data_IF_615106265557
#
_entry.id   IF_615106265557
#
_cell.length_a   1.000
_cell.length_b   1.000
_cell.length_c   1.000
_cell.angle_alpha   90.00
_cell.angle_beta   90.00
_cell.angle_gamma   90.00
#
_symmetry.space_group_name_H-M   'P 1'
#
loop_
_entity.id
_entity.type
_entity.pdbx_description
1 polymer ?
#
# COMPACT_ATOMS: atom_id res chain seq x y z
N UNK A 1 -38.12 -23.56 -16.34
CA UNK A 1 -36.58 -23.52 -16.74
C UNK A 1 -36.08 -22.48 -15.42
N UNK A 2 -35.56 -22.77 -14.51
CA UNK A 2 -34.74 -21.56 -13.44
C UNK A 2 -33.52 -21.17 -14.02
N UNK A 3 -33.58 -20.57 -14.82
CA UNK A 3 -31.74 -20.07 -15.38
C UNK A 3 -31.45 -18.97 -14.59
N UNK A 4 -31.12 -19.62 -12.94
CA UNK A 4 -30.14 -18.62 -12.57
C UNK A 4 -29.37 -18.34 -12.91
N UNK A 5 -28.67 -17.04 -12.65
CA UNK A 5 -28.37 -15.66 -13.82
C UNK A 5 -26.45 -16.26 -12.86
N UNK A 6 -25.81 -17.08 -13.74
CA UNK A 6 -24.58 -17.35 -12.99
C UNK A 6 -23.78 -15.92 -13.14
N UNK A 7 -24.59 -14.89 -13.30
CA UNK A 7 -23.60 -13.64 -13.23
C UNK A 7 -22.48 -14.11 -11.92
N UNK A 8 -21.45 -14.29 -12.11
CA UNK A 8 -20.23 -14.65 -11.27
C UNK A 8 -20.24 -13.20 -10.60
N UNK A 9 -20.18 -12.89 -8.92
CA UNK A 9 -20.19 -11.16 -8.67
C UNK A 9 -18.52 -11.28 -8.72
N UNK A 10 -18.16 -11.29 -10.19
CA UNK A 10 -16.71 -10.82 -10.00
C UNK A 10 -16.39 -9.26 -9.65
N UNK A 11 -15.61 -9.01 -8.54
CA UNK A 11 -15.77 -7.49 -8.06
C UNK A 11 -13.96 -7.69 -8.48
N UNK A 12 -14.21 -6.28 -8.89
CA UNK A 12 -13.01 -5.62 -9.39
C UNK A 12 -12.11 -4.24 -9.20
N UNK A 13 -10.91 -4.14 -8.57
CA UNK A 13 -10.63 -3.56 -7.83
C UNK A 13 -11.08 -1.85 -8.42
N UNK A 14 -10.98 -1.06 -8.28
CA UNK A 14 -11.20 0.53 -8.02
C UNK A 14 -10.44 0.82 -8.85
N UNK A 15 -9.31 0.98 -8.49
CA UNK A 15 -8.25 1.81 -9.19
C UNK A 15 -6.90 1.37 -10.09
N UNK A 16 -7.45 -0.24 -10.41
CA UNK A 16 -6.63 -0.78 -11.84
C UNK A 16 -7.97 -2.18 -12.38
N UNK A 17 -9.12 -2.01 -12.47
CA UNK A 17 -10.08 -2.37 -12.58
C UNK A 17 -10.02 -4.22 -12.56
N UNK A 18 -8.78 -4.65 -12.43
CA UNK A 18 -8.04 -6.26 -11.92
C UNK A 18 -9.22 -6.74 -11.46
N UNK A 19 -9.14 -7.93 -11.94
CA UNK A 19 -10.71 -9.45 -11.25
C UNK A 19 -9.84 -9.09 -9.96
N UNK A 20 -10.98 -9.10 -9.00
CA UNK A 20 -10.52 -9.70 -7.44
C UNK A 20 -10.83 -10.73 -7.49
N UNK A 21 -10.17 -11.70 -6.60
CA UNK A 21 -10.93 -13.54 -6.09
C UNK A 21 -12.38 -12.95 -5.38
N UNK A 22 -13.46 -13.68 -5.94
CA UNK A 22 -14.74 -13.80 -4.75
C UNK A 22 -14.36 -13.61 -4.11
N UNK A 23 -13.52 -14.06 -3.11
CA UNK A 23 -13.15 -14.30 -1.18
C UNK A 23 -12.84 -12.94 -1.18
N UNK A 24 -12.19 -11.98 -1.81
CA UNK A 24 -11.43 -10.72 -1.76
C UNK A 24 -12.89 -10.11 -0.98
N UNK A 25 -12.82 -9.42 0.54
CA UNK A 25 -13.26 -8.72 1.25
C UNK A 25 -12.79 -7.04 1.03
N UNK A 26 -12.11 -6.76 0.29
CA UNK A 26 -11.68 -5.37 -0.14
C UNK A 26 -11.69 -4.76 -1.54
N UNK A 27 -11.48 -3.54 -1.83
CA UNK A 27 -12.07 -2.90 -3.13
C UNK A 27 -11.32 -3.02 -3.79
N UNK A 28 -10.03 -2.59 -2.96
CA UNK A 28 -8.88 -2.61 -3.90
C UNK A 28 -7.86 -3.75 -3.82
N UNK A 29 -7.11 -4.36 -5.12
CA UNK A 29 -6.41 -5.74 -5.52
C UNK A 29 -5.47 -5.58 -4.27
N UNK A 30 -4.31 -6.75 -4.30
CA UNK A 30 -3.66 -6.85 -3.35
C UNK A 30 -2.56 -5.97 -4.00
N UNK A 31 -2.53 -5.47 -4.87
CA UNK A 31 -0.70 -4.50 -5.57
C UNK A 31 -1.46 -3.22 -5.25
N UNK A 32 -2.76 -2.82 -5.55
CA UNK A 32 -3.31 -1.34 -5.22
C UNK A 32 -3.27 -1.15 -3.86
N UNK A 33 -3.81 -2.26 -2.82
CA UNK A 33 -3.70 -1.77 -1.27
C UNK A 33 -2.20 -1.95 -0.86
N UNK A 34 -1.14 -2.87 -1.53
CA UNK A 34 0.03 -2.81 -1.52
C UNK A 34 0.74 -1.14 -1.56
N UNK A 35 0.84 -0.88 -2.95
CA UNK A 35 0.84 0.58 -3.32
C UNK A 35 0.17 1.68 -2.23
N UNK A 36 -1.25 1.80 -1.83
CA UNK A 36 -1.50 2.66 -0.94
C UNK A 36 -1.13 2.60 0.22
N UNK A 37 -0.89 1.48 0.92
CA UNK A 37 0.16 1.26 1.87
C UNK A 37 1.68 1.60 2.28
N UNK A 38 2.28 1.42 1.23
CA UNK A 38 3.17 2.30 0.64
C UNK A 38 3.07 3.86 0.80
N UNK A 39 2.22 4.53 -0.06
CA UNK A 39 2.28 6.04 -0.10
C UNK A 39 1.37 6.42 1.26
N UNK A 40 0.86 6.01 1.99
CA UNK A 40 0.72 6.18 3.63
C UNK A 40 1.77 6.09 4.40
N UNK A 41 2.61 4.84 4.31
CA UNK A 41 3.71 4.72 4.75
C UNK A 41 4.93 5.99 4.93
N UNK A 42 4.75 6.26 3.26
CA UNK A 42 5.64 7.61 2.62
C UNK A 42 5.45 8.69 3.56
N UNK A 43 4.02 9.32 3.67
CA UNK A 43 3.29 10.05 4.31
C UNK A 43 3.62 10.25 5.53
N UNK A 44 3.13 9.18 6.21
CA UNK A 44 3.36 9.31 7.32
C UNK A 44 4.95 9.57 8.63
N UNK A 45 5.92 8.95 7.16
CA UNK A 45 6.93 8.97 7.92
C UNK A 45 7.49 10.29 7.10
N UNK A 46 7.07 11.34 5.89
CA UNK A 46 7.54 12.58 6.35
C UNK A 46 6.57 13.46 6.60
N UNK A 47 5.31 13.54 7.00
CA UNK A 47 4.40 14.27 7.59
C UNK A 47 4.87 13.95 8.84
N UNK A 48 5.02 13.22 10.37
CA UNK A 48 5.46 12.85 11.45
C UNK A 48 6.66 13.00 11.72
N UNK A 49 7.53 12.70 11.05
CA UNK A 49 8.88 12.58 10.59
C UNK A 49 8.91 11.00 11.65
N UNK A 50 8.50 10.47 11.24
CA UNK A 50 8.10 8.48 11.94
C UNK A 50 9.67 8.36 11.19
N UNK A 51 10.08 7.42 12.75
CA UNK A 51 11.47 6.92 12.43
C UNK A 51 10.96 5.24 11.64
N UNK A 52 11.69 4.70 10.88
CA UNK A 52 11.01 2.99 10.45
C UNK A 52 10.28 2.61 11.46
N UNK A 53 10.84 2.30 13.09
CA UNK A 53 9.97 1.89 14.34
C UNK A 53 8.87 2.15 14.22
N UNK A 54 8.44 3.11 14.59
CA UNK A 54 7.04 3.93 14.58
C UNK A 54 5.77 3.37 13.62
N UNK A 55 6.88 3.87 11.97
CA UNK A 55 5.73 2.74 11.19
C UNK A 55 5.76 1.33 11.27
N UNK A 56 6.77 0.89 11.53
CA UNK A 56 6.40 -0.39 11.28
C UNK A 56 5.71 -1.10 12.49
N UNK A 57 5.32 -0.64 13.87
CA UNK A 57 4.63 -0.43 14.56
C UNK A 57 3.25 -0.15 14.68
N UNK A 58 3.17 1.26 13.74
CA UNK A 58 1.38 1.93 13.35
C UNK A 58 0.95 0.71 11.78
N UNK A 59 1.91 -0.23 11.21
CA UNK A 59 1.19 -0.56 10.16
C UNK A 59 1.34 -1.89 10.57
N UNK A 60 2.01 -2.42 11.45
CA UNK A 60 2.41 -3.72 11.38
C UNK A 60 3.24 -4.42 10.72
N UNK A 61 4.12 -3.49 10.22
CA UNK A 61 4.83 -4.53 8.99
C UNK A 61 6.39 -4.51 9.35
N UNK A 62 7.20 -5.53 8.85
CA UNK A 62 8.54 -5.79 9.13
C UNK A 62 9.06 -4.68 8.90
N UNK A 63 10.64 -4.75 10.04
CA UNK A 63 11.48 -3.42 10.02
C UNK A 63 12.06 -3.50 8.65
N UNK A 64 12.84 -4.68 8.74
CA UNK A 64 13.36 -4.67 6.94
C UNK A 64 12.77 -4.69 5.62
N UNK A 65 11.27 -4.38 5.34
CA UNK A 65 10.57 -3.78 5.04
C UNK A 65 10.74 -2.33 4.71
N UNK A 66 10.03 -1.49 5.69
CA UNK A 66 10.04 -0.34 5.52
C UNK A 66 11.40 -0.16 5.44
N UNK A 67 12.82 -0.59 5.78
CA UNK A 67 14.60 -0.41 5.75
C UNK A 67 14.66 -0.67 4.45
N UNK A 68 14.71 -1.46 3.45
CA UNK A 68 14.56 -1.92 2.14
C UNK A 68 13.90 -0.67 1.22
N UNK A 69 12.40 -0.27 1.70
CA UNK A 69 11.86 0.92 0.75
C UNK A 69 12.69 1.85 1.03
N UNK A 70 13.73 2.07 1.98
CA UNK A 70 14.24 3.51 2.12
C UNK A 70 15.52 3.35 1.26
N UNK A 71 16.50 2.34 1.39
CA UNK A 71 17.38 1.60 0.95
C UNK A 71 17.38 1.94 -0.49
N UNK A 72 16.16 1.03 -1.17
CA UNK A 72 15.77 1.29 -2.62
C UNK A 72 15.93 2.57 -3.10
N UNK A 73 15.66 3.55 -2.15
CA UNK A 73 15.61 5.44 -2.40
C UNK A 73 13.53 5.49 -3.14
N UNK A 74 12.81 4.40 -2.75
CA UNK A 74 11.55 4.67 -2.83
C UNK A 74 11.17 5.60 -1.63
N UNK A 75 11.33 5.38 -0.85
CA UNK A 75 11.23 6.52 0.85
C UNK A 75 12.30 7.24 1.28
N UNK A 76 12.19 8.33 0.89
CA UNK A 76 12.74 9.69 0.90
C UNK A 76 12.29 10.63 2.40
N UNK A 77 13.41 10.18 3.50
CA UNK A 77 13.08 10.89 4.17
C UNK A 77 12.59 12.65 4.11
N UNK A 78 12.25 13.45 4.92
CA UNK A 78 11.69 15.18 4.28
C UNK A 78 13.40 15.59 4.54
N UNK A 79 13.95 15.62 3.44
CA UNK A 79 15.36 15.76 3.81
C UNK A 79 15.02 17.46 3.69
N UNK A 80 15.37 18.34 4.77
CA UNK A 80 15.90 19.74 5.17
C UNK A 80 16.69 20.43 3.94
N UNK A 81 15.75 21.67 3.43
CA UNK A 81 16.46 22.12 1.78
C UNK A 81 17.37 22.30 2.26
N UNK A 82 18.15 21.69 1.60
CA UNK A 82 19.73 21.88 1.78
C UNK A 82 21.06 20.70 1.45
N UNK A 83 20.03 19.30 1.14
CA UNK A 83 21.31 18.62 0.46
C UNK A 83 21.59 18.29 -1.11
N UNK A 84 22.53 19.54 -1.06
CA UNK A 84 23.01 19.93 -2.35
C UNK A 84 24.84 19.16 -2.12
N UNK A 85 24.58 17.93 -3.34
CA UNK A 85 25.88 17.71 -3.71
C UNK A 85 27.09 18.53 -4.17
#
# INVERSE_FOLDING_TARGET
MTETPLFENRRYCEECHCLLPTSYEGTLCPRCLEQELFHQVKEYIQTNNATAYDVATHFHLPLSRIKEWIDDGMIEYKDIPGHKL
#
